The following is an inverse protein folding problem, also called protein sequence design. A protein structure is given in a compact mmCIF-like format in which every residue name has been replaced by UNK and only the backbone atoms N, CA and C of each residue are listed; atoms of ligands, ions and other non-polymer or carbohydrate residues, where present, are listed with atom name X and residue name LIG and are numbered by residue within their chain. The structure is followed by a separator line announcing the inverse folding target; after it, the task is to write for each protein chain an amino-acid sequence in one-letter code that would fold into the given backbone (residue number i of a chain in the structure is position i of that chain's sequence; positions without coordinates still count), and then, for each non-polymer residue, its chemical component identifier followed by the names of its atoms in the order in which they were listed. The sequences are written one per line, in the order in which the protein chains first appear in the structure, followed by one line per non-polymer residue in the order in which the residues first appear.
data_IF_700584102442
#
_entry.id   IF_700584102442
#
_cell.length_a   1.000
_cell.length_b   1.000
_cell.length_c   1.000
_cell.angle_alpha   90.00
_cell.angle_beta   90.00
_cell.angle_gamma   90.00
#
_symmetry.space_group_name_H-M   'P 1'
#
loop_
_entity.id
_entity.type
_entity.pdbx_description
1 polymer ?
#
# COMPACT_ATOMS: atom_id res chain seq x y z
N UNK A 1 -8.29 13.48 -0.18
CA UNK A 1 -10.00 13.57 -0.56
C UNK A 1 -10.24 14.36 0.77
N UNK A 2 -10.09 14.19 2.33
CA UNK A 2 -10.15 14.72 3.19
C UNK A 2 -9.71 16.18 3.64
N UNK A 3 -8.74 16.74 2.79
CA UNK A 3 -8.11 18.13 2.88
C UNK A 3 -8.90 18.81 2.53
N UNK A 4 -8.75 18.23 1.09
CA UNK A 4 -9.69 18.81 0.20
C UNK A 4 -10.87 19.52 0.33
N UNK A 5 -11.55 18.23 0.80
CA UNK A 5 -13.02 18.48 1.22
C UNK A 5 -13.32 19.70 2.55
N UNK A 6 -12.45 19.20 3.09
CA UNK A 6 -12.65 20.65 4.49
C UNK A 6 -12.22 21.91 4.09
N UNK A 7 -11.38 22.29 3.35
CA UNK A 7 -11.20 23.57 2.73
C UNK A 7 -12.37 24.34 1.96
N UNK A 8 -12.57 23.34 1.32
CA UNK A 8 -13.80 23.69 -0.07
C UNK A 8 -15.24 23.88 1.08
N UNK A 9 -15.19 22.89 2.22
CA UNK A 9 -16.23 23.43 3.14
C UNK A 9 -16.23 24.54 4.03
N UNK A 10 -15.17 24.55 4.48
CA UNK A 10 -14.65 25.77 5.24
C UNK A 10 -14.98 27.46 4.48
N UNK A 11 -14.94 27.17 2.83
CA UNK A 11 -15.09 28.52 2.37
C UNK A 11 -16.53 28.69 1.91
N UNK A 12 -17.34 27.48 2.58
CA UNK A 12 -18.78 27.26 2.35
C UNK A 12 -19.20 26.58 1.12
N UNK A 13 -18.31 26.22 0.36
CA UNK A 13 -18.54 25.64 -0.70
C UNK A 13 -19.18 24.18 -0.60
N UNK A 14 -20.76 24.11 -1.64
CA UNK A 14 -20.83 22.44 -1.11
C UNK A 14 -20.23 21.62 -1.92
N UNK A 15 -20.17 20.71 -1.50
CA UNK A 15 -18.59 19.84 -1.90
C UNK A 15 -19.46 18.15 -2.72
N UNK A 16 -19.57 18.06 -3.68
CA UNK A 16 -19.74 16.60 -4.16
C UNK A 16 -18.84 15.62 -4.15
N UNK A 17 -18.80 14.63 -2.92
CA UNK A 17 -17.96 13.72 -2.24
C UNK A 17 -17.54 13.17 -3.62
N UNK A 18 -18.45 12.68 -4.16
CA UNK A 18 -18.57 11.62 -5.64
C UNK A 18 -17.73 12.59 -6.46
N UNK A 19 -17.98 13.48 -7.01
CA UNK A 19 -17.14 14.09 -8.42
C UNK A 19 -15.78 14.17 -7.90
N UNK A 20 -15.05 14.49 -6.23
CA UNK A 20 -13.53 14.36 -6.04
C UNK A 20 -13.22 13.29 -6.38
N UNK A 21 -13.72 12.37 -5.62
CA UNK A 21 -13.13 10.71 -5.93
C UNK A 21 -12.93 10.36 -6.96
N UNK A 22 -14.16 10.86 -8.35
CA UNK A 22 -14.31 10.47 -9.64
C UNK A 22 -13.17 11.16 -10.42
N UNK A 23 -12.88 12.45 -10.12
CA UNK A 23 -12.10 13.31 -11.01
C UNK A 23 -10.60 12.31 -10.17
N UNK A 24 -10.44 12.32 -9.02
CA UNK A 24 -9.48 11.37 -8.68
C UNK A 24 -8.64 10.17 -9.34
N UNK A 25 -9.97 9.50 -9.25
CA UNK A 25 -9.65 8.23 -9.89
C UNK A 25 -9.30 8.16 -11.54
N UNK A 26 -9.75 9.01 -12.23
CA UNK A 26 -9.68 9.65 -13.64
C UNK A 26 -8.08 9.99 -13.57
N UNK A 27 -7.43 11.03 -12.70
CA UNK A 27 -6.21 11.75 -12.28
C UNK A 27 -4.99 10.27 -12.13
N UNK A 28 -5.94 9.30 -11.10
CA UNK A 28 -5.22 8.65 -10.72
C UNK A 28 -4.49 7.22 -12.36
N UNK A 29 -5.72 7.21 -12.67
CA UNK A 29 -5.70 6.25 -13.87
C UNK A 29 -4.72 6.83 -15.25
N UNK A 30 -4.59 7.80 -15.50
CA UNK A 30 -3.82 8.88 -16.17
C UNK A 30 -2.55 8.71 -15.75
N UNK A 31 -2.19 9.44 -14.49
CA UNK A 31 -1.01 9.29 -13.65
C UNK A 31 -0.08 7.66 -14.09
N UNK A 32 -0.93 6.41 -13.96
CA UNK A 32 -0.61 5.23 -13.92
C UNK A 32 -0.17 4.77 -15.12
N UNK A 33 -0.93 5.07 -16.06
CA UNK A 33 -0.51 4.57 -17.07
C UNK A 33 0.15 5.52 -17.91
N UNK A 34 0.56 6.17 -17.53
CA UNK A 34 1.93 7.42 -18.32
C UNK A 34 3.39 6.76 -17.21
N UNK A 35 3.02 6.48 -16.01
CA UNK A 35 4.03 5.23 -15.34
C UNK A 35 4.24 4.38 -15.87
N UNK A 36 3.83 3.67 -15.78
CA UNK A 36 3.62 1.89 -16.81
C UNK A 36 4.46 2.53 -18.31
N UNK A 37 3.88 3.08 -19.38
CA UNK A 37 4.36 3.69 -20.60
C UNK A 37 5.67 3.91 -19.99
N UNK A 38 6.18 4.66 -19.41
CA UNK A 38 7.72 5.28 -19.30
C UNK A 38 8.65 4.12 -18.57
N UNK A 39 8.21 3.51 -17.75
CA UNK A 39 8.65 2.47 -17.01
C UNK A 39 8.85 1.01 -18.36
N UNK A 40 8.34 0.86 -18.43
CA UNK A 40 7.85 -0.44 -19.81
C UNK A 40 9.18 0.42 -21.20
N UNK A 41 8.74 1.95 -21.33
CA UNK A 41 10.09 2.34 -22.63
C UNK A 41 11.41 1.90 -21.84
N UNK A 42 11.19 2.97 -20.75
CA UNK A 42 12.58 2.37 -19.61
C UNK A 42 13.30 1.27 -19.82
N UNK A 43 12.54 0.20 -19.51
CA UNK A 43 13.00 -1.47 -19.06
C UNK A 43 13.55 -1.69 -20.58
N UNK A 44 12.64 -1.77 -21.65
CA UNK A 44 13.02 -2.13 -23.01
C UNK A 44 14.46 -1.50 -23.71
N UNK A 45 14.45 -0.28 -23.30
CA UNK A 45 15.79 0.17 -23.63
C UNK A 45 17.25 -0.40 -22.80
N UNK A 46 16.92 -0.29 -21.94
CA UNK A 46 18.01 -0.83 -20.77
C UNK A 46 18.63 -2.51 -21.26
N UNK A 47 16.74 -2.98 -21.58
CA UNK A 47 17.17 -4.61 -21.81
C UNK A 47 18.50 -4.49 -23.93
N UNK A 48 17.71 -3.35 -24.29
CA UNK A 48 18.54 -3.73 -25.75
C UNK A 48 19.86 -2.95 -25.11
N UNK A 49 19.73 -2.22 -24.16
CA UNK A 49 21.57 -1.41 -24.26
C UNK A 49 21.50 -1.74 -22.84
N UNK A 50 22.77 -2.33 -22.08
CA UNK A 50 22.60 -2.63 -20.49
C UNK A 50 23.61 -1.16 -20.18
N UNK A 51 24.17 -0.65 -20.81
CA UNK A 51 25.06 0.48 -20.50
C UNK A 51 24.11 1.92 -20.62
N UNK A 52 22.75 1.62 -21.11
CA UNK A 52 21.66 2.86 -21.30
C UNK A 52 20.78 3.19 -19.75
N UNK A 53 21.39 2.53 -18.83
CA UNK A 53 20.61 2.64 -17.40
C UNK A 53 21.06 4.03 -16.79
N UNK A 54 20.22 4.60 -15.77
CA UNK A 54 20.66 5.74 -15.24
C UNK A 54 21.60 5.10 -13.30
N UNK A 55 21.31 4.01 -13.36
CA UNK A 55 21.92 3.51 -12.24
C UNK A 55 23.66 3.89 -12.62
N UNK A 56 24.07 3.95 -11.70
CA UNK A 56 25.71 4.14 -11.28
C UNK A 56 26.33 2.43 -11.19
N UNK A 57 27.29 2.55 -12.09
CA UNK A 57 28.10 1.30 -11.51
C UNK A 57 28.33 0.52 -10.59
N UNK A 58 28.63 1.40 -9.31
CA UNK A 58 28.25 0.86 -8.10
C UNK A 58 27.17 0.51 -7.43
N UNK A 59 26.40 1.08 -7.64
CA UNK A 59 24.56 0.63 -7.43
C UNK A 59 24.34 -0.65 -8.41
N UNK A 60 24.92 -0.49 -9.69
CA UNK A 60 24.58 -2.04 -10.94
C UNK A 60 25.52 -3.22 -9.93
N UNK A 61 26.38 -3.16 -9.28
CA UNK A 61 27.66 -3.80 -8.67
C UNK A 61 26.88 -4.22 -7.36
N UNK A 62 26.09 -3.82 -6.86
CA UNK A 62 25.44 -3.97 -5.51
C UNK A 62 23.98 -4.79 -6.00
N UNK A 63 23.26 -4.36 -6.78
CA UNK A 63 22.45 -4.75 -7.22
C UNK A 63 22.54 -6.38 -7.86
N UNK A 64 23.43 -6.34 -8.51
CA UNK A 64 23.78 -7.45 -8.71
C UNK A 64 24.61 -8.53 -7.71
N UNK A 65 25.24 -8.30 -6.66
CA UNK A 65 25.55 -8.84 -5.66
C UNK A 65 24.68 -9.38 -4.82
N UNK A 66 23.19 -8.51 -4.78
CA UNK A 66 22.17 -8.60 -3.90
C UNK A 66 20.96 -9.84 -4.41
N UNK A 67 21.18 -9.50 -5.89
CA UNK A 67 19.84 -10.49 -6.55
C UNK A 67 20.23 -10.93 -7.99
N UNK A 68 21.47 -10.85 -8.02
CA UNK A 68 22.40 -11.61 -9.26
C UNK A 68 22.98 -12.94 -8.89
N UNK A 69 22.65 -13.46 -7.68
CA UNK A 69 22.81 -14.72 -6.94
C UNK A 69 21.87 -15.97 -7.28
N UNK A 70 20.83 -15.36 -7.63
CA UNK A 70 19.47 -16.10 -8.40
C UNK A 70 19.62 -16.50 -9.45
N UNK A 71 21.01 -16.21 -10.38
CA UNK A 71 20.84 -16.26 -11.65
C UNK A 71 21.88 -17.76 -11.53
N UNK A 72 21.77 -18.90 -11.54
CA UNK A 72 22.27 -20.39 -11.54
C UNK A 72 21.48 -20.79 -12.56
N UNK A 73 21.59 -20.73 -13.39
CA UNK A 73 21.63 -21.66 -15.20
C UNK A 73 20.64 -20.25 -15.86
N UNK A 74 21.19 -20.07 -17.08
CA UNK A 74 21.00 -19.16 -17.99
C UNK A 74 19.75 -20.04 -18.97
N UNK A 75 18.68 -19.32 -18.24
CA UNK A 75 17.28 -19.12 -19.58
C UNK A 75 16.48 -18.51 -18.93
N UNK A 76 16.30 -17.34 -19.69
CA UNK A 76 15.12 -16.33 -19.27
C UNK A 76 14.31 -16.94 -18.50
N UNK A 77 13.79 -16.76 -17.92
CA UNK A 77 12.13 -17.07 -17.42
C UNK A 77 12.30 -16.30 -15.94
N UNK A 78 12.48 -15.14 -15.14
CA UNK A 78 12.17 -15.06 -13.55
C UNK A 78 10.62 -15.44 -13.17
N UNK A 79 9.72 -16.13 -14.27
CA UNK A 79 8.68 -16.75 -13.86
C UNK A 79 8.33 -18.06 -14.32
N UNK A 80 9.46 -18.58 -13.99
CA UNK A 80 9.54 -19.56 -14.77
C UNK A 80 9.91 -20.73 -13.28
N UNK A 81 10.56 -20.11 -12.26
CA UNK A 81 10.79 -21.10 -10.89
C UNK A 81 9.32 -21.60 -10.56
N UNK A 82 9.46 -22.84 -10.88
CA UNK A 82 8.28 -23.90 -10.36
C UNK A 82 8.58 -24.05 -8.80
N UNK A 83 7.61 -23.00 -8.74
CA UNK A 83 7.41 -22.28 -7.42
C UNK A 83 6.95 -23.63 -6.32
N UNK A 84 7.15 -23.90 -5.81
CA UNK A 84 7.04 -24.99 -4.24
C UNK A 84 5.54 -24.73 -3.84
N UNK A 85 4.70 -25.71 -3.38
CA UNK A 85 3.39 -25.69 -3.16
C UNK A 85 3.05 -24.74 -2.11
N UNK A 86 4.17 -24.77 -0.88
CA UNK A 86 4.17 -23.50 -0.16
C UNK A 86 4.29 -22.20 -0.45
N UNK A 87 5.22 -22.13 -1.45
CA UNK A 87 5.42 -20.70 -1.90
C UNK A 87 4.23 -20.33 -2.84
N UNK A 88 3.47 -21.11 -3.27
CA UNK A 88 2.25 -20.36 -4.19
C UNK A 88 1.04 -19.95 -3.12
N UNK A 89 1.00 -20.82 -1.85
CA UNK A 89 -0.12 -20.67 -0.83
C UNK A 89 0.39 -19.75 -0.20
N UNK A 90 1.53 -18.98 0.39
CA UNK A 90 2.02 -17.83 0.31
C UNK A 90 1.86 -16.65 -0.61
N UNK A 91 1.85 -17.04 -1.70
CA UNK A 91 1.67 -16.08 -2.52
C UNK A 91 0.03 -15.49 -3.12
N UNK A 92 -0.54 -16.40 -2.35
CA UNK A 92 -1.81 -16.76 -2.31
C UNK A 92 -2.79 -15.71 -1.48
N UNK A 93 -1.90 -16.12 -0.34
CA UNK A 93 -2.25 -15.38 1.04
C UNK A 93 -1.88 -14.07 0.52
N UNK A 94 -1.18 -13.81 0.37
CA UNK A 94 -0.12 -12.34 0.42
C UNK A 94 -1.51 -11.62 -0.95
N UNK A 95 -1.56 -11.92 -2.11
CA UNK A 95 -2.62 -11.49 -3.08
C UNK A 95 -4.11 -11.14 -1.90
N UNK A 96 -4.35 -11.89 -1.60
CA UNK A 96 -5.83 -12.02 -0.63
C UNK A 96 -6.02 -10.90 0.05
N UNK A 97 -4.36 -10.69 1.30
CA UNK A 97 -4.32 -9.63 2.32
C UNK A 97 -4.47 -8.86 0.99
N UNK A 98 -4.50 -8.15 -0.02
CA UNK A 98 -4.78 -6.74 -0.55
C UNK A 98 -5.89 -6.36 -0.78
N UNK A 99 -6.64 -8.08 -1.14
CA UNK A 99 -7.74 -7.90 -1.64
C UNK A 99 -8.99 -7.54 -0.88
N UNK A 100 -8.70 -8.55 0.28
CA UNK A 100 -9.50 -7.97 1.78
C UNK A 100 -9.57 -6.70 1.96
N UNK A 101 -8.11 -6.00 1.91
CA UNK A 101 -7.40 -4.90 2.33
C UNK A 101 -8.28 -3.83 0.88
N UNK A 102 -8.47 -4.00 0.21
CA UNK A 102 -9.26 -2.92 -0.65
C UNK A 102 -11.03 -3.04 -0.42
N UNK A 103 -11.15 -4.43 -0.17
CA UNK A 103 -12.75 -4.40 0.07
C UNK A 103 -12.97 -3.90 1.22
N UNK A 104 -12.19 -3.62 2.25
CA UNK A 104 -12.44 -3.11 3.30
C UNK A 104 -12.24 -1.89 3.13
N UNK A 105 -11.48 -0.68 2.75
CA UNK A 105 -11.66 0.52 2.25
C UNK A 105 -12.95 1.02 1.17
N UNK A 106 -13.14 0.20 0.37
CA UNK A 106 -14.34 0.55 -0.51
C UNK A 106 -16.11 0.79 0.19
N UNK A 107 -16.61 1.97 0.29
CA UNK A 107 -17.67 2.40 1.09
C UNK A 107 -18.40 1.45 0.24
N UNK A 108 -19.22 0.03 0.71
CA UNK A 108 -19.87 -0.33 -0.32
C UNK A 108 -21.90 0.18 0.01
N UNK A 109 -22.08 0.64 1.10
CA UNK A 109 -23.29 1.69 1.75
C UNK A 109 -23.58 2.55 0.49
N UNK A 110 -22.79 2.93 0.30
CA UNK A 110 -22.57 4.01 -1.06
C UNK A 110 -22.95 3.51 -2.60
N UNK A 111 -22.92 2.42 -2.52
CA UNK A 111 -23.20 1.86 -3.56
C UNK A 111 -25.01 0.65 -3.15
N UNK A 112 -25.15 1.13 -2.01
CA UNK A 112 -26.59 0.72 -1.70
C UNK A 112 -26.10 -0.90 -1.19
N UNK A 113 -24.88 -1.17 -0.66
CA UNK A 113 -24.75 -2.67 -1.16
C UNK A 113 -24.47 -3.01 0.55
N UNK A 114 -25.73 -3.46 1.53
CA UNK A 114 -25.28 -3.33 3.21
C UNK A 114 -25.26 -5.35 3.49
N UNK A 115 -24.57 -5.86 2.75
CA UNK A 115 -24.17 -7.14 2.65
C UNK A 115 -22.67 -7.45 4.21
N UNK A 116 -21.78 -6.30 4.20
CA UNK A 116 -21.01 -5.81 4.93
C UNK A 116 -21.57 -5.85 6.36
N UNK A 117 -22.76 -4.83 6.46
CA UNK A 117 -23.03 -4.40 7.71
C UNK A 117 -23.96 -5.48 8.47
N UNK A 118 -24.55 -6.73 7.85
CA UNK A 118 -25.55 -7.70 8.31
C UNK A 118 -25.27 -7.77 9.81
N UNK A 119 -26.23 -7.56 10.26
CA UNK A 119 -26.00 -8.40 11.84
C UNK A 119 -25.61 -6.58 12.98
N UNK A 120 -25.13 -5.48 11.92
CA UNK A 120 -24.77 -4.50 12.90
C UNK A 120 -25.99 -3.55 12.22
N UNK A 121 -25.73 -1.96 13.32
CA UNK A 121 -26.77 -0.86 12.63
C UNK A 121 -25.69 0.18 12.24
N UNK A 122 -26.03 1.00 12.19
CA UNK A 122 -25.63 2.42 11.87
C UNK A 122 -25.10 2.93 13.19
N UNK A 123 -25.61 2.76 14.05
CA UNK A 123 -25.28 3.30 15.95
C UNK A 123 -24.08 2.49 16.30
N UNK A 124 -23.84 0.89 15.67
CA UNK A 124 -23.78 0.23 16.43
C UNK A 124 -22.54 -0.94 15.76
N UNK A 125 -22.21 -0.36 14.48
CA UNK A 125 -21.58 -0.90 13.38
C UNK A 125 -20.45 -2.41 13.71
N UNK A 126 -19.59 -2.40 15.30
CA UNK A 126 -19.55 -3.39 15.70
C UNK A 126 -20.18 -4.74 15.83
N UNK A 127 -21.57 -4.70 15.74
CA UNK A 127 -22.01 -6.01 15.75
C UNK A 127 -22.08 -6.72 14.17
N UNK A 128 -21.36 -6.01 13.16
CA UNK A 128 -21.67 -6.71 11.76
C UNK A 128 -21.31 -7.93 11.93
N UNK A 129 -21.33 -8.91 11.30
CA UNK A 129 -20.61 -9.69 10.81
C UNK A 129 -19.07 -9.98 10.55
N UNK A 130 -18.96 -8.79 9.80
CA UNK A 130 -17.66 -8.76 9.13
C UNK A 130 -16.84 -7.43 10.04
N UNK A 131 -17.23 -7.06 11.32
CA UNK A 131 -16.45 -6.43 12.23
C UNK A 131 -15.71 -7.04 13.17
N UNK A 132 -15.67 -8.38 12.62
CA UNK A 132 -15.36 -9.72 14.34
C UNK A 132 -13.55 -9.53 14.40
N UNK A 133 -13.01 -8.90 13.31
CA UNK A 133 -11.59 -8.84 13.31
C UNK A 133 -11.06 -7.25 13.78
N UNK A 134 -11.50 -6.85 13.27
CA UNK A 134 -11.04 -5.30 13.69
C UNK A 134 -11.67 -4.69 14.74
N UNK A 135 -13.14 -4.38 14.95
CA UNK A 135 -14.15 -3.98 15.36
C UNK A 135 -14.95 -3.23 14.47
N UNK A 136 -14.88 -3.07 13.21
CA UNK A 136 -14.84 -2.18 12.37
C UNK A 136 -15.66 -3.08 11.13
N UNK A 137 -16.70 -3.06 10.39
CA UNK A 137 -17.12 -3.79 9.27
C UNK A 137 -16.79 -3.33 8.27
N UNK A 138 -16.28 -4.04 6.83
CA UNK A 138 -15.62 -4.05 5.56
C UNK A 138 -16.66 -2.68 4.86
N UNK A 139 -16.08 -1.96 4.37
CA UNK A 139 -16.44 -1.01 3.53
C UNK A 139 -16.45 0.30 5.13
N UNK A 140 -16.00 0.05 5.83
CA UNK A 140 -15.57 1.40 7.02
C UNK A 140 -14.30 1.54 7.41
N UNK A 141 -13.51 0.44 6.86
CA UNK A 141 -11.87 1.08 7.16
C UNK A 141 -11.29 1.94 6.86
N UNK A 142 -10.56 1.99 8.02
CA UNK A 142 -9.47 3.04 7.70
C UNK A 142 -7.78 2.57 7.68
N UNK A 143 -6.75 3.37 7.86
CA UNK A 143 -5.60 3.10 8.07
C UNK A 143 -5.48 2.23 9.51
N UNK A 144 -5.85 2.03 10.37
CA UNK A 144 -5.68 1.50 12.06
C UNK A 144 -6.17 0.22 11.78
N UNK A 145 -7.42 -0.61 11.06
CA UNK A 145 -7.50 -1.46 10.62
C UNK A 145 -7.03 -2.21 9.36
N UNK A 146 -6.88 -1.45 8.64
CA UNK A 146 -5.68 -1.97 7.67
C UNK A 146 -3.81 -2.41 8.05
N UNK A 147 -4.22 -1.60 9.27
CA UNK A 147 -2.31 -2.15 9.44
C UNK A 147 -2.65 -3.23 11.06
N UNK A 148 -3.94 -3.36 11.47
CA UNK A 148 -4.05 -4.56 12.75
C UNK A 148 -4.24 -5.51 11.24
N UNK A 149 -4.99 -5.97 10.38
CA UNK A 149 -5.31 -6.44 9.17
C UNK A 149 -3.68 -7.11 8.81
N UNK A 150 -2.98 -6.05 8.68
CA UNK A 150 -1.64 -7.00 7.40
C UNK A 150 -0.38 -7.00 8.54
N UNK A 151 -1.02 -6.79 9.87
CA UNK A 151 0.09 -7.35 11.08
C UNK A 151 -0.44 -9.04 11.17
N UNK A 152 -1.76 -8.89 11.22
CA UNK A 152 -2.23 -10.30 11.84
C UNK A 152 -2.12 -11.31 10.78
N UNK A 153 -1.98 -10.52 9.22
CA UNK A 153 -1.35 -11.83 7.81
C UNK A 153 -0.49 -12.26 8.15
N UNK A 154 0.83 -10.68 8.31
CA UNK A 154 2.36 -11.16 8.48
C UNK A 154 2.32 -12.31 9.17
N UNK A 155 1.95 -12.63 10.41
CA UNK A 155 1.68 -13.44 11.75
C UNK A 155 1.34 -14.86 10.90
N UNK A 156 0.06 -14.84 10.06
CA UNK A 156 -0.35 -15.79 9.20
C UNK A 156 0.70 -16.57 8.88
N UNK A 157 0.78 -15.97 7.68
CA UNK A 157 1.81 -16.00 6.65
C UNK A 157 2.85 -16.92 7.03
N UNK A 158 3.74 -16.09 8.47
CA UNK A 158 4.94 -16.28 8.69
C UNK A 158 4.90 -18.00 9.38
N UNK A 159 3.60 -17.86 9.93
CA UNK A 159 3.25 -19.46 10.43
C UNK A 159 3.26 -20.59 9.63
N UNK A 160 2.28 -20.33 8.19
CA UNK A 160 2.50 -21.13 7.25
C UNK A 160 3.57 -21.33 6.26
N UNK A 161 4.58 -20.17 5.92
CA UNK A 161 5.92 -20.55 5.92
C UNK A 161 6.50 -21.54 6.67
N UNK A 162 6.35 -21.96 7.80
CA UNK A 162 6.79 -22.48 9.13
C UNK A 162 8.35 -21.50 8.94
N UNK A 163 8.53 -20.31 9.07
CA UNK A 163 9.21 -20.00 9.75
C UNK A 163 9.38 -19.81 10.98
N UNK A 164 10.64 -19.32 11.54
CA UNK A 164 11.11 -19.59 13.13
C UNK A 164 10.38 -17.92 13.87
N UNK A 165 10.31 -18.02 15.10
CA UNK A 165 9.54 -17.02 15.27
C UNK A 165 10.40 -15.41 15.85
N UNK A 166 11.76 -15.96 15.51
CA UNK A 166 13.32 -15.54 15.60
C UNK A 166 13.07 -14.61 14.24
N UNK A 167 12.84 -15.28 13.17
CA UNK A 167 12.91 -14.88 11.48
C UNK A 167 11.58 -14.04 11.22
N UNK A 168 10.45 -14.15 12.20
CA UNK A 168 9.13 -13.36 11.71
C UNK A 168 9.76 -11.91 12.62
N UNK A 169 9.80 -11.98 14.08
CA UNK A 169 10.63 -10.68 14.30
C UNK A 169 11.60 -10.56 13.76
N UNK A 170 12.40 -10.83 13.07
CA UNK A 170 13.46 -10.09 12.48
C UNK A 170 13.30 -9.58 11.58
N UNK A 171 12.55 -10.14 10.52
CA UNK A 171 11.89 -9.43 9.61
C UNK A 171 11.12 -8.06 9.52
N UNK A 172 10.37 -8.66 10.93
CA UNK A 172 9.73 -7.37 11.06
C UNK A 172 10.23 -6.01 11.53
N UNK A 173 11.25 -6.24 12.06
CA UNK A 173 12.63 -5.37 12.48
C UNK A 173 13.16 -4.96 11.56
N UNK A 174 13.49 -5.63 10.85
CA UNK A 174 13.87 -5.09 9.45
C UNK A 174 13.31 -3.85 8.56
N UNK A 175 11.79 -4.34 8.69
CA UNK A 175 10.97 -3.21 7.80
C UNK A 175 10.70 -1.86 8.93
N UNK A 176 10.44 -2.33 10.27
CA UNK A 176 10.70 -1.01 10.77
C UNK A 176 11.66 -0.41 10.90
N UNK A 177 13.00 -0.80 10.46
CA UNK A 177 14.38 -0.13 10.62
C UNK A 177 14.29 0.92 9.10
N UNK A 178 13.53 0.06 7.91
CA UNK A 178 13.80 0.67 6.77
C UNK A 178 12.39 2.06 6.91
N UNK A 179 11.26 1.54 7.73
CA UNK A 179 10.07 3.18 7.53
C UNK A 179 10.99 4.13 8.57
N UNK A 180 12.00 3.88 9.24
CA UNK A 180 12.29 5.06 10.12
C UNK A 180 12.56 6.04 9.37
N UNK A 181 13.49 6.10 8.11
CA UNK A 181 13.44 7.30 7.30
C UNK A 181 12.42 8.04 7.19
N UNK A 182 11.73 7.19 6.63
CA UNK A 182 10.20 8.19 5.91
C UNK A 182 9.45 8.46 7.08
N UNK A 183 9.66 7.84 8.18
CA UNK A 183 8.64 8.87 9.38
C UNK A 183 9.55 9.70 9.80
N UNK A 184 10.31 9.33 9.98
CA UNK A 184 11.62 11.06 9.99
C UNK A 184 11.27 11.99 8.77
N UNK A 185 10.84 11.98 7.75
CA UNK A 185 10.76 13.18 6.91
C UNK A 185 9.15 13.11 6.88
N UNK A 186 8.63 12.66 7.30
CA UNK A 186 6.93 12.72 7.65
C UNK A 186 6.95 14.16 8.99
N UNK A 187 7.68 13.34 9.88
CA UNK A 187 7.62 14.17 11.19
C UNK A 187 8.12 15.66 11.12
N UNK A 188 9.19 15.79 10.32
CA UNK A 188 10.23 17.19 10.03
C UNK A 188 8.97 17.64 9.15
N UNK A 189 8.34 17.18 8.03
CA UNK A 189 7.30 18.10 7.09
C UNK A 189 6.36 18.66 7.93
N UNK A 190 5.86 17.92 8.64
CA UNK A 190 4.59 18.32 9.91
C UNK A 190 4.69 19.41 10.88
N UNK A 191 6.32 18.89 11.14
CA UNK A 191 6.73 20.40 11.94
C UNK A 191 6.56 21.40 11.48
N UNK A 192 7.23 21.87 10.28
CA UNK A 192 7.56 22.81 9.87
C UNK A 192 6.06 23.42 9.19
N UNK A 193 4.94 22.51 8.93
CA UNK A 193 3.80 23.02 8.71
C UNK A 193 3.37 23.45 9.60
N UNK A 194 3.67 23.05 11.06
CA UNK A 194 2.54 23.46 12.45
C UNK A 194 3.50 25.01 12.55
N UNK A 195 4.57 24.88 12.52
CA UNK A 195 5.38 26.06 13.07
C UNK A 195 4.87 27.31 11.75
N UNK A 196 4.71 27.35 10.68
CA UNK A 196 3.86 28.18 9.65
C UNK A 196 2.84 28.45 9.76
N UNK A 197 2.31 27.46 10.25
CA UNK A 197 0.51 28.08 10.49
C UNK A 197 0.61 28.49 11.96
N UNK A 198 1.20 28.37 13.14
CA UNK A 198 1.52 29.25 14.38
C UNK A 198 2.34 30.52 14.32
N UNK A 199 3.15 30.66 13.57
CA UNK A 199 3.91 31.70 13.53
C UNK A 199 3.40 32.52 12.08
N UNK A 200 2.04 32.53 11.76
CA UNK A 200 1.18 32.94 10.99
C UNK A 200 1.83 33.10 9.41
N UNK A 201 3.05 32.72 9.31
CA UNK A 201 3.96 33.12 7.83
C UNK A 201 3.07 32.29 6.28
N UNK A 202 1.96 31.81 6.52
CA UNK A 202 1.04 31.60 5.49
C UNK A 202 -0.12 32.84 5.39
N UNK A 203 -0.03 33.55 5.57
CA UNK A 203 -0.54 35.12 5.54
C UNK A 203 0.08 36.07 4.86
N UNK A 204 1.41 35.92 4.62
CA UNK A 204 2.24 36.89 3.75
C UNK A 204 2.31 36.24 2.63
#
# INVERSE_FOLDING_TARGET
VGVATAALTDLGIAVDQGLIIGFGLVLFVIAEAISIFFVMRYAAKVKADKGSTFMSLQEQTESEKEYGQTEGDGKGSAFSAVLTGKQKIVLVLFALTFVVMIVGFVPWQNFGIDLFMLGGSADDPSGAWSAFLTGTPLGSWYFNEATAWFLLMAIVIGILARLSGKDIVGTFLGGCAEMVSVALVIALARSVAVIMSETALDTF
#
